data_IF_750218045456
#
_entry.id   IF_750218045456
#
_cell.length_a   1.000
_cell.length_b   1.000
_cell.length_c   1.000
_cell.angle_alpha   90.00
_cell.angle_beta   90.00
_cell.angle_gamma   90.00
#
_symmetry.space_group_name_H-M   'P 1'
#
loop_
_entity.id
_entity.type
_entity.pdbx_description
1 polymer ?
#
# COMPACT_ATOMS: atom_id res chain seq x y z
N UNK A 1 49.23 3.10 -32.56
CA UNK A 1 49.05 3.35 -30.87
C UNK A 1 47.88 3.47 -30.20
N UNK A 2 47.39 2.64 -29.73
CA UNK A 2 45.99 2.11 -29.11
C UNK A 2 46.06 2.05 -28.02
N UNK A 3 45.68 3.38 -27.07
CA UNK A 3 45.92 3.29 -25.54
C UNK A 3 44.58 2.65 -24.54
N UNK A 4 44.60 1.42 -24.25
CA UNK A 4 43.32 0.74 -24.30
C UNK A 4 43.03 1.23 -22.27
N UNK A 5 42.29 2.47 -22.43
CA UNK A 5 41.73 3.12 -20.51
C UNK A 5 41.05 2.15 -20.58
N UNK A 6 41.06 0.88 -19.37
CA UNK A 6 39.91 0.32 -18.94
C UNK A 6 40.22 1.08 -17.70
N UNK A 7 38.93 1.45 -17.48
CA UNK A 7 38.28 1.94 -16.02
C UNK A 7 37.87 0.95 -15.44
N UNK A 8 38.96 0.13 -14.43
CA UNK A 8 38.16 -0.71 -13.50
C UNK A 8 37.24 0.30 -12.22
N UNK A 9 36.19 0.02 -12.17
CA UNK A 9 35.30 0.74 -11.20
C UNK A 9 35.47 -0.60 -10.55
N UNK A 10 36.20 -0.42 -9.00
CA UNK A 10 36.27 -1.34 -8.35
C UNK A 10 35.06 -0.60 -7.18
N UNK A 11 33.81 -1.19 -7.50
CA UNK A 11 32.73 -0.93 -6.55
C UNK A 11 33.27 -1.08 -5.35
N UNK A 12 33.68 -0.35 -4.72
CA UNK A 12 33.40 -0.83 -3.09
C UNK A 12 31.92 -0.90 -2.79
N UNK A 13 31.53 -1.68 -2.53
CA UNK A 13 30.20 -2.44 -1.61
C UNK A 13 30.46 -2.31 -0.38
N UNK A 14 30.82 -1.58 0.84
CA UNK A 14 30.09 -2.08 2.17
C UNK A 14 29.10 -2.84 2.40
N UNK A 15 28.77 -4.03 2.97
CA UNK A 15 27.75 -5.00 3.01
C UNK A 15 27.20 -4.22 4.11
N UNK A 16 26.60 -3.16 3.71
CA UNK A 16 24.86 -3.44 4.74
C UNK A 16 24.40 -3.43 3.66
N UNK A 17 23.02 -4.57 4.00
CA UNK A 17 22.42 -5.21 3.41
C UNK A 17 22.49 -6.40 2.55
N UNK A 18 23.17 -7.15 3.02
CA UNK A 18 23.45 -8.72 2.20
C UNK A 18 21.97 -9.33 1.90
N UNK A 19 21.06 -9.28 2.90
CA UNK A 19 19.77 -9.52 2.91
C UNK A 19 18.69 -9.49 2.28
N UNK A 20 18.84 -8.23 1.27
CA UNK A 20 18.15 -7.65 0.28
C UNK A 20 18.46 -8.39 -0.91
N UNK A 21 19.70 -8.28 -1.36
CA UNK A 21 20.24 -9.23 -2.54
C UNK A 21 19.33 -10.65 -2.49
N UNK A 22 19.23 -11.37 -1.30
CA UNK A 22 18.82 -12.71 -0.87
C UNK A 22 17.53 -12.74 -0.99
N UNK A 23 16.64 -11.50 -0.41
CA UNK A 23 15.24 -11.16 -0.71
C UNK A 23 14.84 -10.92 -2.12
N UNK A 24 15.77 -10.55 -3.13
CA UNK A 24 15.85 -9.91 -4.28
C UNK A 24 15.69 -11.11 -5.53
N UNK A 25 16.95 -11.93 -4.87
CA UNK A 25 17.11 -13.15 -5.92
C UNK A 25 15.98 -14.28 -5.30
N UNK A 26 15.68 -14.24 -4.12
CA UNK A 26 14.58 -15.21 -3.81
C UNK A 26 13.52 -14.73 -4.13
N UNK A 27 12.86 -13.47 -4.75
CA UNK A 27 12.00 -13.51 -5.43
C UNK A 27 12.13 -13.46 -6.94
N UNK A 28 12.78 -12.74 -7.36
CA UNK A 28 13.14 -13.53 -8.88
C UNK A 28 12.89 -15.18 -8.99
N UNK A 29 13.80 -16.08 -8.55
CA UNK A 29 13.48 -16.99 -8.35
C UNK A 29 11.72 -17.71 -8.65
N UNK A 30 11.24 -17.18 -7.70
CA UNK A 30 9.67 -17.24 -7.59
C UNK A 30 8.90 -16.78 -9.10
N UNK A 31 9.40 -15.73 -9.63
CA UNK A 31 9.06 -15.38 -11.18
C UNK A 31 9.26 -16.15 -12.20
N UNK A 32 10.61 -16.28 -11.99
CA UNK A 32 10.87 -17.62 -13.12
C UNK A 32 10.08 -18.76 -12.95
N UNK A 33 10.12 -18.90 -11.71
CA UNK A 33 9.35 -20.02 -12.02
C UNK A 33 8.02 -20.51 -11.93
N UNK A 34 6.95 -18.70 -11.43
CA UNK A 34 5.78 -19.31 -11.99
C UNK A 34 5.97 -18.95 -13.71
N UNK A 35 6.11 -17.94 -13.96
CA UNK A 35 6.77 -17.76 -15.89
C UNK A 35 6.91 -19.18 -16.84
N UNK A 36 7.63 -20.42 -15.78
CA UNK A 36 8.14 -21.46 -16.39
C UNK A 36 7.13 -22.89 -16.25
N UNK A 37 6.08 -22.25 -15.71
CA UNK A 37 5.10 -23.17 -15.23
C UNK A 37 4.17 -23.73 -17.29
N UNK A 38 4.57 -24.43 -17.83
CA UNK A 38 3.44 -24.83 -18.73
C UNK A 38 2.18 -24.59 -18.78
N UNK A 39 1.24 -23.66 -19.03
CA UNK A 39 0.36 -23.43 -19.42
C UNK A 39 -0.91 -24.80 -19.22
N UNK A 40 -1.21 -24.87 -17.90
CA UNK A 40 -2.22 -25.96 -17.68
C UNK A 40 -3.03 -26.03 -18.73
N UNK A 41 -2.85 -26.95 -19.07
CA UNK A 41 -3.76 -27.96 -20.11
C UNK A 41 -5.45 -27.41 -19.83
N UNK A 42 -5.50 -26.23 -21.06
CA UNK A 42 -6.74 -26.18 -21.11
C UNK A 42 -7.79 -27.34 -21.31
N UNK A 43 -9.15 -27.29 -20.35
CA UNK A 43 -9.69 -28.56 -20.43
C UNK A 43 -9.99 -28.95 -22.31
N UNK A 44 -9.26 -29.31 -22.79
CA UNK A 44 -9.71 -29.82 -23.98
C UNK A 44 -10.33 -31.04 -23.70
N UNK A 45 -11.34 -31.13 -23.84
CA UNK A 45 -12.23 -32.92 -24.26
C UNK A 45 -11.48 -33.28 -24.94
N UNK A 46 -10.62 -34.99 -24.74
CA UNK A 46 -10.52 -35.48 -25.26
C UNK A 46 -11.55 -36.10 -26.51
N UNK A 47 -10.84 -35.44 -27.76
CA UNK A 47 -11.41 -36.19 -28.74
C UNK A 47 -11.31 -37.67 -29.48
N UNK A 48 -11.40 -38.01 -28.30
CA UNK A 48 -11.94 -39.34 -28.73
C UNK A 48 -12.91 -39.82 -30.33
N UNK A 49 -12.03 -40.08 -31.39
CA UNK A 49 -12.49 -40.58 -32.49
C UNK A 49 -13.11 -41.59 -32.73
N UNK A 50 -14.65 -40.99 -32.06
CA UNK A 50 -15.57 -42.41 -32.38
C UNK A 50 -16.96 -42.13 -32.91
N UNK A 51 -16.61 -42.44 -34.23
CA UNK A 51 -17.79 -42.24 -35.42
C UNK A 51 -19.18 -42.90 -34.38
N UNK A 52 -20.27 -41.84 -34.24
CA UNK A 52 -21.45 -42.53 -33.80
C UNK A 52 -22.30 -41.32 -34.50
N UNK A 53 -23.50 -41.57 -35.56
CA UNK A 53 -24.28 -40.82 -35.83
C UNK A 53 -24.75 -39.82 -35.46
N UNK A 54 -24.65 -38.27 -35.96
CA UNK A 54 -25.64 -37.34 -35.53
C UNK A 54 -27.16 -37.40 -35.47
N UNK A 55 -27.76 -37.32 -34.60
CA UNK A 55 -28.34 -36.53 -33.99
C UNK A 55 -28.75 -35.27 -34.46
N UNK A 56 -28.51 -34.48 -35.28
CA UNK A 56 -29.00 -32.92 -35.86
C UNK A 56 -28.76 -32.10 -34.30
N UNK A 57 -27.87 -31.60 -34.23
CA UNK A 57 -27.22 -30.53 -33.10
C UNK A 57 -28.50 -29.49 -33.16
N UNK A 58 -28.82 -28.77 -32.39
CA UNK A 58 -30.30 -28.02 -32.59
C UNK A 58 -29.14 -26.72 -32.17
N UNK A 59 -28.67 -26.39 -33.57
CA UNK A 59 -27.93 -25.54 -33.15
C UNK A 59 -27.96 -24.57 -31.65
N UNK A 60 -26.71 -24.56 -31.06
CA UNK A 60 -26.40 -23.46 -29.67
C UNK A 60 -27.31 -22.64 -29.80
N UNK A 61 -28.47 -22.53 -28.99
CA UNK A 61 -29.60 -21.91 -28.21
C UNK A 61 -28.65 -20.84 -27.32
N UNK A 62 -27.74 -19.87 -28.03
CA UNK A 62 -27.63 -18.64 -27.80
C UNK A 62 -28.64 -17.84 -26.96
N UNK A 63 -29.33 -17.96 -27.71
CA UNK A 63 -30.53 -17.12 -26.96
C UNK A 63 -31.82 -17.80 -26.85
N UNK A 64 -31.87 -17.44 -25.68
CA UNK A 64 -33.01 -17.82 -25.20
C UNK A 64 -34.55 -17.11 -25.54
N UNK A 65 -35.54 -17.56 -25.31
CA UNK A 65 -37.14 -17.06 -25.84
C UNK A 65 -37.25 -16.27 -24.43
N UNK A 66 -38.03 -14.68 -24.69
CA UNK A 66 -38.33 -13.83 -24.06
C UNK A 66 -39.19 -14.44 -22.91
N UNK A 67 -40.39 -15.36 -22.73
CA UNK A 67 -40.91 -15.89 -21.61
C UNK A 67 -40.02 -16.80 -20.80
N UNK A 68 -38.99 -17.49 -21.44
CA UNK A 68 -38.02 -18.12 -20.23
C UNK A 68 -37.23 -17.55 -20.20
N UNK A 69 -36.56 -16.38 -20.19
CA UNK A 69 -36.05 -14.86 -20.16
C UNK A 69 -36.33 -14.20 -18.64
N UNK A 70 -37.80 -14.23 -18.93
CA UNK A 70 -38.40 -13.20 -17.94
C UNK A 70 -38.54 -14.10 -16.10
N UNK A 71 -38.27 -15.39 -16.41
CA UNK A 71 -38.44 -16.12 -15.23
C UNK A 71 -36.96 -15.74 -14.43
N UNK A 72 -36.07 -15.39 -14.66
CA UNK A 72 -34.78 -14.70 -14.29
C UNK A 72 -34.54 -13.59 -13.75
N UNK A 73 -35.51 -12.78 -14.41
CA UNK A 73 -36.05 -11.61 -13.73
C UNK A 73 -37.11 -11.70 -12.52
N UNK A 74 -37.69 -12.96 -12.80
CA UNK A 74 -39.21 -12.52 -11.47
C UNK A 74 -38.66 -13.19 -10.02
N UNK A 75 -37.69 -13.85 -10.40
CA UNK A 75 -36.79 -14.68 -9.41
C UNK A 75 -36.13 -13.41 -8.21
N UNK A 76 -35.39 -12.92 -9.14
CA UNK A 76 -34.54 -11.38 -8.60
C UNK A 76 -35.15 -10.39 -8.06
N UNK A 77 -36.68 -10.08 -8.79
CA UNK A 77 -37.00 -9.16 -8.98
C UNK A 77 -37.61 -8.45 -7.04
N UNK A 78 -37.85 -9.71 -6.46
CA UNK A 78 -37.94 -10.00 -5.28
C UNK A 78 -36.95 -10.04 -4.63
N UNK A 79 -35.81 -8.80 -4.43
CA UNK A 79 -35.41 -9.10 -3.47
C UNK A 79 -36.39 -9.30 -2.06
N UNK A 80 -36.21 -10.73 -1.12
CA UNK A 80 -36.46 -11.10 0.13
C UNK A 80 -36.19 -9.74 1.03
N UNK A 81 -37.26 -9.17 1.46
CA UNK A 81 -37.14 -8.49 2.75
C UNK A 81 -36.19 -8.84 3.27
N UNK A 82 -35.05 -8.49 3.43
CA UNK A 82 -33.43 -8.16 4.42
C UNK A 82 -34.17 -8.83 5.96
N UNK A 83 -33.70 -10.00 6.39
CA UNK A 83 -34.07 -9.94 7.72
C UNK A 83 -33.19 -8.88 8.82
N UNK A 84 -33.81 -8.51 9.39
CA UNK A 84 -33.21 -7.38 10.63
C UNK A 84 -31.83 -7.65 10.87
N UNK A 85 -31.48 -9.33 11.41
CA UNK A 85 -30.14 -9.51 11.24
C UNK A 85 -29.22 -9.24 10.17
N UNK A 86 -29.63 -9.28 9.16
CA UNK A 86 -28.51 -9.46 7.69
C UNK A 86 -28.85 -7.51 7.74
N UNK A 87 -29.81 -6.67 8.52
CA UNK A 87 -29.30 -5.17 8.11
C UNK A 87 -28.30 -4.79 9.25
N UNK A 88 -28.75 -5.24 10.06
CA UNK A 88 -27.88 -5.23 11.48
C UNK A 88 -26.15 -5.58 11.07
N UNK A 89 -26.15 -6.18 10.44
CA UNK A 89 -25.06 -7.36 10.22
C UNK A 89 -23.90 -6.58 8.63
N UNK A 90 -25.19 -6.00 8.05
CA UNK A 90 -24.23 -4.67 7.08
C UNK A 90 -23.70 -3.56 7.61
N UNK A 91 -24.77 -3.10 8.86
CA UNK A 91 -24.57 -1.78 9.24
C UNK A 91 -23.29 -2.06 10.09
N UNK A 92 -22.97 -2.73 10.63
CA UNK A 92 -22.11 -3.26 11.86
C UNK A 92 -20.38 -3.10 10.37
N UNK A 93 -21.08 -3.57 9.41
CA UNK A 93 -19.66 -3.41 8.50
C UNK A 93 -19.62 -2.34 7.64
N UNK A 94 -20.37 -1.32 7.53
CA UNK A 94 -20.33 -0.20 7.38
C UNK A 94 -19.62 0.68 8.06
N UNK A 95 -20.23 0.78 9.75
CA UNK A 95 -19.76 1.31 10.49
C UNK A 95 -18.12 0.72 10.73
N UNK A 96 -17.58 -0.74 10.75
CA UNK A 96 -16.04 -0.45 10.67
C UNK A 96 -15.78 -0.18 10.34
N UNK A 97 -15.88 0.15 8.55
CA UNK A 97 -15.30 0.63 7.47
C UNK A 97 -15.07 2.00 7.14
N UNK A 98 -15.97 2.63 7.84
CA UNK A 98 -15.89 4.06 8.35
C UNK A 98 -15.40 4.52 9.29
N UNK A 99 -15.01 3.92 10.16
CA UNK A 99 -14.36 4.04 11.20
C UNK A 99 -12.63 4.02 11.07
N UNK A 100 -12.33 2.53 9.95
CA UNK A 100 -10.97 2.54 9.78
C UNK A 100 -10.72 3.76 9.00
N UNK A 101 -11.65 4.30 8.10
CA UNK A 101 -11.53 5.65 7.37
C UNK A 101 -11.06 6.34 8.04
N UNK A 102 -11.68 6.91 8.92
CA UNK A 102 -11.48 7.97 9.76
C UNK A 102 -10.06 7.81 10.42
N UNK A 103 -9.97 6.72 11.37
CA UNK A 103 -8.48 6.23 11.91
C UNK A 103 -7.67 6.40 10.75
N UNK A 104 -7.38 6.17 9.64
CA UNK A 104 -6.23 6.06 8.30
C UNK A 104 -6.42 7.35 8.20
N UNK A 105 -6.91 8.89 7.63
CA UNK A 105 -7.05 10.26 7.48
C UNK A 105 -6.50 10.37 9.29
N UNK A 106 -6.78 10.32 10.30
CA UNK A 106 -6.67 11.27 11.50
C UNK A 106 -5.26 10.27 11.84
N UNK A 107 -4.58 9.32 11.58
CA UNK A 107 -3.47 8.94 11.85
C UNK A 107 -2.44 9.69 10.80
N UNK A 108 -2.98 10.24 9.75
CA UNK A 108 -2.30 10.63 8.40
C UNK A 108 -1.67 12.17 9.16
N UNK A 109 -3.21 12.41 9.59
CA UNK A 109 -2.64 13.91 9.54
C UNK A 109 -1.89 14.52 11.40
N UNK A 110 -2.28 13.32 11.81
CA UNK A 110 -1.20 13.58 13.40
C UNK A 110 -0.08 13.47 13.14
N UNK A 111 0.61 12.23 11.90
CA UNK A 111 1.84 11.88 11.28
C UNK A 111 2.69 13.76 10.83
N UNK A 112 1.63 14.32 10.25
CA UNK A 112 1.91 15.67 9.80
C UNK A 112 2.25 16.58 11.00
N UNK A 113 1.43 16.94 11.63
CA UNK A 113 1.24 17.56 12.66
C UNK A 113 2.59 17.41 13.42
N UNK A 114 2.61 16.31 14.09
CA UNK A 114 3.89 15.54 14.72
C UNK A 114 5.21 15.85 13.87
N UNK A 115 4.93 15.45 12.82
CA UNK A 115 6.75 16.07 12.39
C UNK A 115 6.98 17.73 12.52
N UNK A 116 6.02 18.52 12.08
CA UNK A 116 5.75 19.57 12.07
C UNK A 116 6.40 19.84 13.72
N UNK A 117 5.97 19.85 14.49
CA UNK A 117 6.02 19.90 16.07
C UNK A 117 7.44 19.67 16.39
N UNK A 118 7.94 18.45 15.88
CA UNK A 118 9.22 17.77 15.99
C UNK A 118 10.41 18.48 15.47
N UNK A 119 9.99 19.17 14.39
CA UNK A 119 10.77 20.39 13.59
C UNK A 119 10.85 21.24 14.59
N UNK A 120 10.01 21.95 14.81
CA UNK A 120 9.94 23.10 15.46
C UNK A 120 10.92 23.13 16.69
N UNK A 121 10.25 22.39 17.75
CA UNK A 121 11.43 21.64 18.99
C UNK A 121 12.67 21.87 18.51
N UNK A 122 13.32 20.95 17.68
CA UNK A 122 14.56 20.65 17.08
C UNK A 122 15.05 21.95 16.65
N UNK A 123 14.39 23.03 16.08
CA UNK A 123 15.05 24.33 15.57
C UNK A 123 14.96 25.26 16.75
N UNK A 124 14.36 25.57 17.66
CA UNK A 124 13.94 26.08 19.49
C UNK A 124 15.64 25.48 20.07
N UNK A 125 15.58 24.06 20.25
CA UNK A 125 16.48 23.44 21.53
C UNK A 125 17.96 24.04 20.28
N UNK A 126 17.94 24.07 18.83
CA UNK A 126 19.36 24.17 18.45
C UNK A 126 19.14 25.91 18.49
N UNK A 127 18.55 26.79 18.50
CA UNK A 127 18.48 27.99 18.97
C UNK A 127 18.81 28.32 20.11
N UNK A 128 18.09 27.65 20.94
CA UNK A 128 18.65 28.17 22.25
C UNK A 128 19.67 27.58 22.67
N UNK A 129 20.09 26.31 22.51
CA UNK A 129 21.63 25.88 22.77
C UNK A 129 22.66 26.91 22.25
N UNK A 130 22.45 27.37 21.12
CA UNK A 130 23.30 28.14 20.37
C UNK A 130 23.06 29.44 21.21
N UNK A 131 21.95 30.08 21.96
CA UNK A 131 22.61 31.42 22.26
C UNK A 131 23.09 31.19 23.88
N UNK A 132 22.68 30.00 24.40
CA UNK A 132 23.24 29.91 25.75
C UNK A 132 24.88 29.72 25.70
N UNK A 133 25.34 28.57 24.63
CA UNK A 133 27.22 28.91 23.87
C UNK A 133 27.47 30.70 23.86
N UNK A 134 26.71 31.23 22.99
CA UNK A 134 27.52 32.77 23.20
C UNK A 134 27.27 33.46 23.94
N UNK A 135 26.27 32.90 24.87
CA UNK A 135 26.41 33.70 26.13
C UNK A 135 27.28 33.46 27.04
N UNK A 136 28.01 31.94 27.47
CA UNK A 136 29.45 31.56 27.69
C UNK A 136 30.39 31.96 27.25
N UNK A 137 30.41 32.22 25.75
CA UNK A 137 31.84 32.65 25.29
C UNK A 137 32.00 34.15 25.79
N UNK A 138 30.92 34.89 25.90
CA UNK A 138 31.06 36.72 25.55
C UNK A 138 30.70 36.53 27.53
N UNK A 139 30.84 35.72 28.25
CA UNK A 139 30.41 35.89 29.83
C UNK A 139 32.22 36.58 30.06
N UNK A 140 32.47 37.56 30.29
CA UNK A 140 33.27 38.08 30.55
C UNK A 140 33.48 38.77 31.95
N UNK A 141 32.71 38.67 32.64
CA UNK A 141 32.20 38.51 34.01
C UNK A 141 32.23 40.12 34.18
N UNK A 142 31.88 41.21 33.49
CA UNK A 142 32.16 42.58 33.56
C UNK A 142 30.58 43.29 33.38
N UNK A 143 29.55 42.14 32.87
CA UNK A 143 28.20 42.51 32.27
C UNK A 143 27.57 42.11 33.75
N UNK A 144 26.65 42.93 34.10
CA UNK A 144 25.86 42.20 35.40
C UNK A 144 24.11 41.47 34.58
N UNK A 145 24.36 40.84 35.36
CA UNK A 145 22.95 40.26 34.66
C UNK A 145 21.71 41.16 34.53
N UNK A 146 21.09 40.53 33.43
CA UNK A 146 20.21 41.66 33.10
C UNK A 146 18.71 41.35 33.91
N UNK A 147 18.29 42.44 34.95
CA UNK A 147 17.88 42.84 35.99
C UNK A 147 16.71 42.65 34.71
N UNK A 148 15.86 41.18 34.95
CA UNK A 148 14.39 41.61 34.52
C UNK A 148 13.09 42.37 34.95
N UNK A 149 12.93 43.77 34.47
CA UNK A 149 12.05 44.45 34.87
C UNK A 149 10.80 44.33 34.54
N UNK A 150 10.39 43.10 34.99
CA UNK A 150 8.83 42.99 35.10
C UNK A 150 8.21 44.49 35.63
N UNK A 151 7.93 45.08 34.43
CA UNK A 151 6.53 46.27 34.75
C UNK A 151 4.98 45.66 34.96
N UNK A 152 4.54 45.48 35.98
CA UNK A 152 3.52 45.02 36.42
C UNK A 152 2.78 46.53 35.92
N UNK A 153 1.72 46.38 34.75
CA UNK A 153 0.78 48.16 35.36
C UNK A 153 -0.45 46.79 34.68
#
# INVERSE_FOLDING_TARGET
>A
MLLYFSVTITSTSEPKMSWTYATLLALLAVLLALSSSPEAESAAVRRRAGRAKSPQDPARRIFMKESEASTFFSKRSRRTTKSQDEVDAEQRLVLAADKQRRESYEEKRNAFESYAEKENDEQNERTRESTEQWREFHHDGMHPPHEHNHHTV
#
